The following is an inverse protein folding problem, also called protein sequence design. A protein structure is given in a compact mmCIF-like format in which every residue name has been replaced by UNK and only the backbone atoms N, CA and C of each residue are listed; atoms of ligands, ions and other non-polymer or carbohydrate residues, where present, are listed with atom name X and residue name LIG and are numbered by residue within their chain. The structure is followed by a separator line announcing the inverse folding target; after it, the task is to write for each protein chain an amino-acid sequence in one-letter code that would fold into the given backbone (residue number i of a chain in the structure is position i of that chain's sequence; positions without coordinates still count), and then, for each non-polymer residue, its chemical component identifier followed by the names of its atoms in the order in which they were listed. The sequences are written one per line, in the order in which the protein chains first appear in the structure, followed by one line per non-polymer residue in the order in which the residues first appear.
data_IF_731362426530
#
_entry.id   IF_731362426530
#
_cell.length_a   1.000
_cell.length_b   1.000
_cell.length_c   1.000
_cell.angle_alpha   90.00
_cell.angle_beta   90.00
_cell.angle_gamma   90.00
#
_symmetry.space_group_name_H-M   'P 1'
#
loop_
_entity.id
_entity.type
_entity.pdbx_description
1 polymer ?
#
# COMPACT_ATOMS: atom_id res chain seq x y z
N UNK A 1 11.33 27.69 -8.06
CA UNK A 1 11.52 28.16 -6.61
C UNK A 1 10.58 27.59 -5.27
N UNK A 2 11.00 26.09 -5.12
CA UNK A 2 10.07 25.64 -4.14
C UNK A 2 11.57 25.08 -2.61
N UNK A 3 10.16 26.10 -2.03
CA UNK A 3 8.47 26.15 -1.06
C UNK A 3 8.95 25.02 -0.26
N UNK A 4 10.12 25.47 1.20
CA UNK A 4 9.67 25.69 2.35
C UNK A 4 8.26 25.72 2.04
N UNK A 5 7.39 24.54 2.86
CA UNK A 5 6.27 24.41 3.28
C UNK A 5 6.21 23.59 4.63
N UNK A 6 6.38 24.22 5.75
CA UNK A 6 5.94 23.68 7.54
C UNK A 6 7.69 23.13 8.05
N UNK A 7 8.29 23.24 8.90
CA UNK A 7 9.04 23.01 9.56
C UNK A 7 8.42 21.56 10.96
N UNK A 8 8.92 20.12 9.59
CA UNK A 8 8.63 18.68 10.13
C UNK A 8 7.88 18.12 8.61
N UNK A 9 8.13 18.61 7.34
CA UNK A 9 7.80 17.77 6.06
C UNK A 9 9.06 17.81 5.12
N UNK A 10 10.15 17.05 5.31
CA UNK A 10 11.51 16.57 4.69
C UNK A 10 10.36 16.06 3.44
N UNK A 11 10.16 17.39 2.34
CA UNK A 11 9.89 17.05 1.06
C UNK A 11 10.86 16.26 0.14
N UNK A 12 10.63 15.28 -0.30
CA UNK A 12 11.61 14.80 -1.01
C UNK A 12 11.28 14.61 -2.72
N UNK A 13 12.03 15.29 -3.19
CA UNK A 13 12.54 15.43 -4.32
C UNK A 13 11.79 14.43 -5.32
N UNK A 14 10.77 14.14 -6.04
CA UNK A 14 10.72 12.66 -7.10
C UNK A 14 11.66 13.27 -8.04
N UNK A 15 11.95 13.87 -8.71
CA UNK A 15 13.09 13.68 -10.04
C UNK A 15 14.07 12.13 -9.01
N UNK A 16 14.43 13.07 -8.20
CA UNK A 16 15.51 12.72 -7.55
C UNK A 16 15.58 10.68 -6.87
N UNK A 17 14.58 10.82 -6.45
CA UNK A 17 13.63 9.13 -5.82
C UNK A 17 13.72 8.40 -7.42
N UNK A 18 13.46 8.75 -8.49
CA UNK A 18 13.29 8.28 -9.75
C UNK A 18 14.38 7.85 -9.74
N UNK A 19 15.65 8.95 -10.07
CA UNK A 19 17.30 8.50 -10.48
C UNK A 19 17.96 7.66 -9.34
N UNK A 20 17.66 7.29 -8.42
CA UNK A 20 17.75 6.33 -7.47
C UNK A 20 17.25 4.92 -7.87
N UNK A 21 15.68 5.01 -8.03
CA UNK A 21 15.23 3.87 -8.48
C UNK A 21 15.83 3.42 -9.63
N UNK A 22 15.86 4.04 -10.39
CA UNK A 22 16.30 3.25 -12.46
C UNK A 22 17.71 3.20 -12.08
N UNK A 23 18.68 3.60 -11.19
CA UNK A 23 20.47 3.62 -11.25
C UNK A 23 20.38 2.12 -10.45
N UNK A 24 19.45 1.71 -9.57
CA UNK A 24 19.51 0.58 -8.94
C UNK A 24 19.18 -0.49 -9.19
N UNK A 25 18.75 -0.83 -10.26
CA UNK A 25 18.19 -2.39 -10.62
C UNK A 25 17.74 -3.13 -9.64
N UNK A 26 17.81 -3.79 -8.77
CA UNK A 26 17.21 -4.43 -7.39
C UNK A 26 16.72 -4.06 -6.32
N UNK A 27 15.75 -3.96 -5.94
CA UNK A 27 14.88 -3.27 -5.07
C UNK A 27 14.57 -3.95 -3.69
N UNK A 28 14.91 -3.82 -2.31
CA UNK A 28 13.76 -4.22 -1.71
C UNK A 28 13.47 -3.10 -0.60
N UNK A 29 12.26 -3.37 0.05
CA UNK A 29 11.18 -2.80 0.98
C UNK A 29 11.07 -3.76 2.07
N UNK A 30 11.57 -3.12 3.53
CA UNK A 30 11.42 -3.17 4.74
C UNK A 30 10.44 -1.96 5.37
N UNK A 31 10.15 -2.50 6.53
CA UNK A 31 9.50 -1.55 7.42
C UNK A 31 9.77 -1.82 8.53
N UNK A 32 10.31 -1.23 9.72
CA UNK A 32 10.42 -1.44 11.15
C UNK A 32 9.39 -0.10 11.96
N UNK A 33 9.29 -0.67 13.50
CA UNK A 33 8.29 0.09 14.26
C UNK A 33 9.48 0.50 15.37
N UNK A 34 8.98 1.51 15.85
CA UNK A 34 10.01 1.90 17.18
C UNK A 34 8.71 2.67 18.03
N UNK A 35 9.18 2.47 19.31
CA UNK A 35 8.14 3.28 20.56
C UNK A 35 9.54 3.79 21.42
N UNK A 36 8.81 5.03 22.06
CA UNK A 36 9.50 5.17 23.09
C UNK A 36 10.54 5.98 23.07
N UNK A 37 11.34 6.47 23.98
CA UNK A 37 13.01 7.05 23.39
C UNK A 37 13.76 6.17 22.35
N UNK A 38 14.10 7.37 21.95
CA UNK A 38 14.53 6.71 20.71
C UNK A 38 14.00 5.67 19.17
N UNK A 39 12.62 5.82 19.70
CA UNK A 39 11.85 5.38 18.36
C UNK A 39 12.40 5.45 16.82
N UNK A 40 13.01 6.51 16.59
CA UNK A 40 13.63 6.34 15.17
C UNK A 40 14.68 5.13 15.01
N UNK A 41 15.70 5.53 15.74
CA UNK A 41 16.59 4.54 15.72
C UNK A 41 16.20 3.21 16.08
N UNK A 42 15.36 2.61 16.91
CA UNK A 42 14.36 1.55 17.28
C UNK A 42 13.99 0.58 15.73
N UNK A 43 13.29 1.90 15.04
CA UNK A 43 12.22 1.52 13.72
C UNK A 43 13.22 1.23 12.74
N UNK A 44 14.54 2.05 12.59
CA UNK A 44 15.45 1.45 11.78
C UNK A 44 16.09 -0.25 11.87
N UNK A 45 16.32 0.01 12.88
CA UNK A 45 16.85 -1.56 13.78
C UNK A 45 16.09 -2.78 13.26
N UNK A 46 15.01 -2.48 13.81
CA UNK A 46 13.85 -3.59 13.17
C UNK A 46 13.54 -3.94 11.31
N UNK A 47 13.56 -2.82 10.80
CA UNK A 47 13.35 -2.42 9.77
C UNK A 47 14.74 -3.33 8.83
N UNK A 48 15.90 -3.57 9.84
CA UNK A 48 17.11 -3.67 9.08
C UNK A 48 16.96 -5.26 9.27
N UNK A 49 16.22 -5.61 10.62
CA UNK A 49 16.34 -7.26 10.83
C UNK A 49 15.26 -7.36 10.31
N UNK A 50 14.68 -7.54 9.65
CA UNK A 50 13.67 -7.82 8.93
C UNK A 50 14.10 -8.83 7.78
N UNK A 51 13.84 -10.42 8.01
CA UNK A 51 14.30 -11.60 7.29
C UNK A 51 14.80 -10.92 5.58
N UNK A 52 13.86 -10.49 4.97
CA UNK A 52 14.17 -10.29 3.56
C UNK A 52 15.83 -9.19 3.57
N UNK A 53 15.68 -8.67 4.59
CA UNK A 53 17.12 -7.81 4.64
C UNK A 53 18.13 -8.58 5.05
N UNK A 54 18.06 -9.11 5.94
CA UNK A 54 18.94 -10.12 6.46
C UNK A 54 20.03 -11.08 5.69
N UNK A 55 19.69 -11.33 4.30
CA UNK A 55 20.26 -12.08 3.49
C UNK A 55 21.02 -11.38 2.09
N UNK A 56 20.85 -10.03 2.30
CA UNK A 56 21.61 -8.91 1.60
C UNK A 56 22.78 -8.23 1.89
N UNK A 57 23.88 -7.95 1.54
CA UNK A 57 24.78 -6.90 1.86
C UNK A 57 24.40 -5.56 1.95
N UNK A 58 24.42 -4.85 2.89
CA UNK A 58 23.70 -3.43 2.86
C UNK A 58 24.95 -2.69 2.17
N UNK A 59 26.45 -3.23 2.22
CA UNK A 59 26.86 -2.24 2.12
C UNK A 59 27.41 -1.86 -0.01
N UNK A 60 26.56 -2.92 -0.36
CA UNK A 60 26.15 -2.79 -1.89
C UNK A 60 25.01 -2.10 -2.25
N UNK A 61 24.11 -1.89 -1.27
CA UNK A 61 23.20 -0.46 -1.81
C UNK A 61 24.08 0.30 -2.48
N UNK A 62 23.07 1.15 -3.40
CA UNK A 62 23.59 2.40 -4.39
C UNK A 62 23.08 3.51 -3.31
N UNK A 63 21.68 3.05 -3.40
CA UNK A 63 20.87 4.61 -2.51
C UNK A 63 19.72 3.52 -1.71
N UNK A 64 19.09 4.46 -0.72
CA UNK A 64 18.51 4.21 0.24
C UNK A 64 17.23 4.96 0.67
N UNK A 65 16.07 5.13 0.69
CA UNK A 65 15.07 6.10 0.43
C UNK A 65 14.46 5.41 2.21
N UNK A 66 14.55 6.32 3.53
CA UNK A 66 14.09 6.16 4.53
C UNK A 66 12.93 6.99 4.78
N UNK A 67 11.80 6.53 4.46
CA UNK A 67 10.28 7.08 5.00
C UNK A 67 9.79 7.01 6.19
N UNK A 68 10.48 8.08 7.14
CA UNK A 68 9.95 8.20 8.42
C UNK A 68 8.37 8.68 8.42
N UNK A 69 7.13 7.83 9.88
CA UNK A 69 6.06 8.44 9.85
C UNK A 69 5.98 8.20 11.38
N UNK A 70 5.64 9.55 11.89
CA UNK A 70 5.84 9.85 13.35
C UNK A 70 4.49 10.64 13.92
N UNK A 71 4.30 10.59 14.89
CA UNK A 71 3.48 11.85 15.70
C UNK A 71 4.51 13.21 15.69
N UNK A 72 3.41 14.37 16.23
CA UNK A 72 4.48 15.88 16.54
C UNK A 72 5.76 15.51 18.02
N UNK A 73 5.55 14.19 18.44
CA UNK A 73 6.65 14.37 19.35
C UNK A 73 8.40 13.39 18.64
N UNK A 74 7.64 12.90 17.15
CA UNK A 74 9.36 12.85 16.35
C UNK A 74 10.32 13.75 16.13
N UNK A 75 11.24 14.06 16.55
CA UNK A 75 12.26 15.02 16.24
C UNK A 75 13.42 15.24 14.55
N UNK A 76 13.70 16.05 14.59
CA UNK A 76 14.28 16.19 13.68
C UNK A 76 15.60 15.50 14.04
N UNK A 77 15.86 16.06 14.89
CA UNK A 77 17.61 15.02 15.87
C UNK A 77 17.22 13.86 15.34
N UNK A 78 16.40 13.40 16.31
CA UNK A 78 16.24 11.46 15.72
C UNK A 78 16.36 11.36 14.77
N UNK A 79 15.94 11.59 13.56
CA UNK A 79 15.80 10.97 12.66
C UNK A 79 17.02 11.07 12.24
N UNK A 80 17.86 11.91 12.07
CA UNK A 80 19.27 12.25 11.64
C UNK A 80 19.97 11.50 12.40
N UNK A 81 20.17 10.98 13.57
CA UNK A 81 21.11 10.48 14.12
C UNK A 81 20.51 9.10 14.15
N UNK A 82 19.56 8.86 13.83
CA UNK A 82 18.93 7.64 13.21
C UNK A 82 19.65 7.01 12.05
N UNK A 83 19.38 7.79 10.77
CA UNK A 83 19.80 8.09 9.68
C UNK A 83 21.49 8.01 9.57
N UNK A 84 22.13 8.59 10.55
CA UNK A 84 23.64 8.61 10.79
C UNK A 84 24.27 6.85 11.24
N UNK A 85 23.67 6.40 11.84
CA UNK A 85 23.74 5.05 12.18
C UNK A 85 23.66 4.49 10.73
N UNK A 86 22.61 4.38 10.03
CA UNK A 86 21.91 3.61 8.79
C UNK A 86 22.97 4.06 7.82
N UNK A 87 23.81 4.91 7.99
CA UNK A 87 25.13 5.63 6.95
C UNK A 87 26.38 4.65 7.29
N UNK A 88 26.25 4.46 8.90
CA UNK A 88 27.61 3.78 8.40
C UNK A 88 27.51 2.35 8.52
N UNK A 89 25.91 1.68 8.31
CA UNK A 89 26.14 0.08 8.64
C UNK A 89 26.23 0.24 6.74
N UNK A 90 26.20 1.20 5.93
CA UNK A 90 26.31 1.34 4.35
C UNK A 90 27.78 1.41 3.87
N UNK A 91 29.01 1.91 5.08
CA UNK A 91 29.87 1.88 4.84
C UNK A 91 30.16 3.24 4.11
N UNK A 92 29.43 4.52 4.14
CA UNK A 92 29.05 5.71 3.17
C UNK A 92 28.85 5.49 2.03
N UNK A 93 28.80 4.48 1.68
CA UNK A 93 28.49 4.19 -0.09
C UNK A 93 27.33 4.61 -0.61
N UNK A 94 26.47 4.23 -0.01
CA UNK A 94 24.67 4.18 -0.19
C UNK A 94 24.15 5.67 -0.32
N UNK A 95 23.30 6.42 -0.97
CA UNK A 95 23.32 8.20 -1.55
C UNK A 95 21.58 7.61 -0.21
N UNK A 96 21.25 8.31 0.98
CA UNK A 96 20.41 7.97 1.40
C UNK A 96 19.35 9.48 1.29
N UNK A 97 18.02 8.95 0.98
CA UNK A 97 17.02 9.97 0.63
C UNK A 97 16.24 9.80 2.15
N UNK A 98 16.11 11.15 2.62
CA UNK A 98 15.12 11.08 3.82
C UNK A 98 13.85 11.89 3.52
N UNK A 99 12.85 11.25 4.20
CA UNK A 99 10.95 11.41 4.07
C UNK A 99 11.00 11.41 5.37
N UNK A 100 10.10 12.31 6.13
CA UNK A 100 9.23 13.13 7.24
C UNK A 100 7.87 12.78 6.95
N UNK A 101 7.13 12.41 7.59
CA UNK A 101 5.18 12.57 7.48
C UNK A 101 5.39 12.31 9.31
N UNK A 102 4.25 13.54 9.22
CA UNK A 102 3.69 13.96 10.62
C UNK A 102 2.69 13.13 10.65
N UNK A 103 2.00 12.52 11.39
CA UNK A 103 0.69 11.67 11.75
C UNK A 103 0.36 11.77 13.26
N UNK A 104 -0.30 12.28 13.19
CA UNK A 104 -0.83 12.55 14.83
C UNK A 104 -1.48 11.57 15.30
N UNK A 105 -1.91 10.54 15.22
CA UNK A 105 -2.10 9.18 15.35
C UNK A 105 -1.04 8.54 15.91
N UNK A 106 0.26 8.44 15.40
CA UNK A 106 1.44 8.32 15.84
C UNK A 106 2.22 8.64 17.05
N UNK A 107 1.26 8.29 18.06
CA UNK A 107 1.96 9.43 18.96
C UNK A 107 3.11 8.09 20.07
N UNK A 108 3.70 9.12 20.42
CA UNK A 108 4.74 8.12 21.06
C UNK A 108 5.93 6.58 20.31
N UNK A 109 4.97 6.81 18.93
CA UNK A 109 5.91 5.68 17.94
C UNK A 109 5.90 6.39 16.24
N UNK A 110 7.21 5.55 15.84
CA UNK A 110 7.38 5.98 14.67
C UNK A 110 7.43 4.51 13.93
N UNK A 111 6.84 4.57 12.62
CA UNK A 111 7.16 3.73 11.44
C UNK A 111 7.94 4.06 10.42
N UNK A 112 8.75 3.31 10.34
CA UNK A 112 9.80 3.53 8.99
C UNK A 112 9.85 2.54 7.72
N UNK A 113 9.70 3.23 6.50
CA UNK A 113 9.54 2.71 5.24
C UNK A 113 11.24 2.24 4.81
N UNK A 114 12.02 1.76 4.16
CA UNK A 114 13.54 1.64 3.91
C UNK A 114 13.26 0.90 2.90
N UNK A 115 13.77 1.54 1.67
CA UNK A 115 13.32 1.31 -0.10
C UNK A 115 14.67 1.20 -0.17
N UNK A 116 15.65 -0.10 -0.62
CA UNK A 116 17.30 -0.05 -0.55
C UNK A 116 16.89 -0.62 -2.30
N UNK A 117 17.83 0.36 -2.83
CA UNK A 117 18.10 0.21 -4.11
C UNK A 117 19.54 -0.37 -5.05
N UNK A 118 20.30 -0.97 -5.93
CA UNK A 118 21.58 -0.72 -6.01
C UNK A 118 21.94 -2.50 -5.26
N UNK A 119 21.05 -3.21 -5.03
CA UNK A 119 21.45 -4.60 -4.47
C UNK A 119 22.48 -5.59 -4.87
N UNK A 120 22.63 -5.03 -6.48
CA UNK A 120 23.50 -5.83 -7.44
C UNK A 120 22.29 -7.04 -8.17
N UNK A 121 22.58 -7.87 -9.09
CA UNK A 121 22.10 -8.87 -9.73
C UNK A 121 21.34 -9.81 -8.34
N UNK A 122 20.67 -9.31 -7.48
CA UNK A 122 20.05 -10.19 -6.18
C UNK A 122 18.46 -9.65 -7.15
N UNK A 123 18.14 -9.39 -7.95
CA UNK A 123 16.67 -9.62 -8.10
C UNK A 123 15.67 -10.78 -7.88
N UNK A 124 15.49 -11.01 -6.27
CA UNK A 124 14.89 -12.30 -5.95
C UNK A 124 13.07 -12.29 -7.55
N UNK A 125 13.41 -13.16 -8.27
CA UNK A 125 12.09 -13.35 -8.68
C UNK A 125 10.73 -13.36 -8.14
N UNK A 126 10.68 -12.08 -7.84
CA UNK A 126 9.11 -12.02 -7.24
C UNK A 126 8.22 -12.93 -8.80
N UNK A 127 8.50 -13.79 -8.89
CA UNK A 127 7.27 -15.12 -9.61
C UNK A 127 5.66 -14.72 -9.06
N UNK A 128 5.34 -13.40 -9.84
CA UNK A 128 4.11 -13.40 -9.94
C UNK A 128 3.78 -14.57 -10.97
N UNK A 129 3.80 -15.36 -11.06
CA UNK A 129 3.29 -16.73 -11.63
C UNK A 129 1.65 -16.26 -11.66
N UNK A 130 1.01 -15.54 -12.83
CA UNK A 130 -0.07 -15.84 -13.08
C UNK A 130 -0.86 -17.18 -13.30
N UNK A 131 -1.73 -17.26 -11.85
CA UNK A 131 -2.57 -18.50 -12.09
C UNK A 131 -3.18 -18.33 -13.00
N UNK A 132 -3.35 -19.65 -13.97
CA UNK A 132 -3.83 -19.77 -15.16
C UNK A 132 -5.55 -20.11 -14.60
N UNK A 133 -5.85 -18.61 -14.69
CA UNK A 133 -7.60 -19.35 -15.05
C UNK A 133 -8.30 -20.36 -15.34
N UNK A 134 -8.43 -21.19 -14.84
CA UNK A 134 -9.07 -22.95 -15.38
C UNK A 134 -10.50 -21.83 -15.62
N UNK A 135 -10.26 -21.25 -16.79
CA UNK A 135 -11.90 -21.49 -17.31
C UNK A 135 -12.64 -22.81 -17.77
N UNK A 136 -13.56 -23.10 -16.59
CA UNK A 136 -14.09 -24.52 -16.77
C UNK A 136 -14.97 -23.74 -17.74
N UNK A 137 -15.33 -23.68 -19.07
CA UNK A 137 -16.11 -23.98 -19.81
C UNK A 137 -16.71 -25.42 -20.03
N UNK A 138 -18.07 -25.43 -19.41
CA UNK A 138 -18.95 -26.55 -19.63
C UNK A 138 -19.73 -25.94 -21.03
N UNK A 139 -20.19 -26.37 -21.99
CA UNK A 139 -21.19 -26.06 -22.92
C UNK A 139 -22.19 -27.34 -22.56
N UNK A 140 -23.19 -26.14 -22.24
CA UNK A 140 -24.77 -27.04 -21.74
C UNK A 140 -25.32 -26.69 -23.54
N UNK A 141 -25.31 -27.60 -24.15
CA UNK A 141 -27.11 -27.47 -25.15
C UNK A 141 -27.94 -28.62 -24.77
N UNK A 142 -28.89 -28.39 -25.14
CA UNK A 142 -30.31 -27.97 -24.32
C UNK A 142 -30.81 -29.35 -24.65
N UNK A 143 -31.92 -30.08 -23.35
CA UNK A 143 -32.78 -31.24 -23.78
C UNK A 143 -34.16 -30.35 -23.48
N UNK A 144 -35.09 -30.11 -24.28
CA UNK A 144 -36.49 -29.54 -24.89
C UNK A 144 -36.95 -31.08 -24.37
N UNK A 145 -37.86 -31.01 -23.83
CA UNK A 145 -39.46 -31.86 -23.19
C UNK A 145 -40.35 -31.08 -23.10
N UNK A 146 -41.69 -31.78 -23.73
CA UNK A 146 -42.96 -30.57 -23.83
C UNK A 146 -43.44 -30.67 -22.50
N UNK A 147 -44.10 -29.07 -22.97
CA UNK A 147 -45.21 -29.33 -21.58
C UNK A 147 -46.57 -29.69 -22.42
N UNK A 148 -47.37 -30.63 -22.00
CA UNK A 148 -49.12 -30.45 -22.34
C UNK A 148 -49.95 -29.91 -21.88
N UNK A 149 -50.47 -28.91 -22.91
CA UNK A 149 -51.28 -27.90 -22.67
C UNK A 149 -52.77 -28.39 -22.45
N UNK A 150 -53.14 -28.38 -20.68
CA UNK A 150 -54.46 -28.59 -20.48
C UNK A 150 -54.92 -27.76 -19.32
N UNK A 151 -56.45 -27.00 -19.31
CA UNK A 151 -56.59 -26.25 -18.17
C UNK A 151 -56.11 -24.89 -18.42
N UNK A 152 -57.15 -24.05 -19.23
CA UNK A 152 -57.52 -22.56 -19.22
C UNK A 152 -58.55 -22.43 -17.84
N UNK A 153 -58.27 -21.10 -17.80
CA UNK A 153 -59.53 -19.93 -17.10
C UNK A 153 -58.70 -19.32 -15.33
N UNK A 154 -59.15 -18.18 -15.54
CA UNK A 154 -60.07 -16.99 -15.73
C UNK A 154 -59.59 -15.51 -15.51
N UNK A 155 -59.23 -14.78 -16.12
CA UNK A 155 -59.36 -13.63 -16.14
C UNK A 155 -58.66 -12.71 -14.77
N UNK A 156 -57.86 -11.61 -14.80
CA UNK A 156 -58.68 -10.33 -14.63
C UNK A 156 -57.71 -9.12 -15.28
N UNK A 157 -58.29 -7.91 -15.97
CA UNK A 157 -57.63 -7.00 -16.42
C UNK A 157 -57.04 -5.96 -15.67
N UNK A 158 -56.20 -5.03 -15.94
CA UNK A 158 -56.38 -3.72 -16.34
C UNK A 158 -55.11 -2.90 -16.17
N UNK A 159 -54.17 -2.60 -17.44
CA UNK A 159 -54.05 -1.53 -17.36
C UNK A 159 -52.86 -0.76 -17.15
N UNK A 160 -51.91 -0.11 -17.85
CA UNK A 160 -50.48 0.10 -17.50
C UNK A 160 -50.63 1.86 -17.40
N UNK A 161 -49.21 2.77 -16.48
CA UNK A 161 -48.91 3.36 -16.78
C UNK A 161 -47.51 3.62 -16.28
N UNK A 162 -46.71 4.13 -17.78
CA UNK A 162 -45.33 4.56 -17.52
C UNK A 162 -45.14 5.33 -16.88
N UNK A 163 -44.44 5.63 -16.00
CA UNK A 163 -43.87 6.96 -15.21
C UNK A 163 -42.16 6.58 -14.73
N UNK A 164 -41.55 7.50 -15.19
CA UNK A 164 -39.80 7.67 -14.90
C UNK A 164 -39.59 7.26 -13.57
N UNK A 165 -38.15 6.64 -13.92
CA UNK A 165 -37.04 6.69 -12.78
C UNK A 165 -37.40 6.46 -11.73
N UNK A 166 -36.95 4.99 -11.56
CA UNK A 166 -36.71 4.35 -10.09
C UNK A 166 -35.48 5.02 -9.84
N UNK A 167 -35.77 5.72 -8.62
CA UNK A 167 -35.00 5.55 -6.88
C UNK A 167 -34.74 4.85 -6.61
N UNK A 168 -33.44 4.37 -6.20
CA UNK A 168 -32.62 3.18 -6.10
C UNK A 168 -31.85 3.37 -4.90
N UNK A 169 -31.92 4.40 -4.34
CA UNK A 169 -31.06 4.65 -3.12
C UNK A 169 -31.94 4.80 -1.77
N UNK A 170 -32.56 4.66 -1.27
CA UNK A 170 -33.32 4.21 0.17
C UNK A 170 -33.32 3.20 0.96
N UNK A 171 -32.44 3.10 1.98
CA UNK A 171 -32.06 1.67 2.54
C UNK A 171 -33.71 1.24 3.71
N UNK A 172 -33.19 -0.25 3.52
CA UNK A 172 -34.68 -1.06 3.95
C UNK A 172 -35.51 -0.20 5.21
N UNK A 173 -34.50 0.58 6.23
CA UNK A 173 -35.14 0.46 7.55
C UNK A 173 -35.59 1.81 7.93
N UNK A 174 -36.31 2.66 6.86
CA UNK A 174 -37.07 3.44 7.32
C UNK A 174 -38.48 3.15 7.31
N UNK A 175 -38.82 1.93 6.03
CA UNK A 175 -40.15 1.84 5.71
C UNK A 175 -41.00 1.65 6.87
N UNK A 176 -40.86 1.44 8.01
CA UNK A 176 -41.73 0.97 9.27
C UNK A 176 -41.69 1.47 10.46
N UNK A 177 -42.36 3.23 10.78
CA UNK A 177 -43.35 3.47 11.31
C UNK A 177 -43.91 4.68 11.01
N UNK A 178 -44.99 5.37 10.08
CA UNK A 178 -46.28 5.78 10.26
C UNK A 178 -47.32 5.42 10.00
N UNK A 179 -47.83 4.23 11.07
CA UNK A 179 -49.54 5.31 10.96
C UNK A 179 -49.74 5.33 12.43
#
# INVERSE_FOLDING_TARGET
TELITEPGLINVDFAHIRQIMQNGGGALLSIGIGEGEGKARKAIEYALHHPLIETINLENATGIIANFTGGSDLTFFEVMDALSELQERTNGQAEIVPGVINDERMHDRTQVILIITGLGATAMPVSLQPRPAQAQAQPAAPAERPIPVGAILERERVEASVGASSDLDLPAFLRRRAH
#
